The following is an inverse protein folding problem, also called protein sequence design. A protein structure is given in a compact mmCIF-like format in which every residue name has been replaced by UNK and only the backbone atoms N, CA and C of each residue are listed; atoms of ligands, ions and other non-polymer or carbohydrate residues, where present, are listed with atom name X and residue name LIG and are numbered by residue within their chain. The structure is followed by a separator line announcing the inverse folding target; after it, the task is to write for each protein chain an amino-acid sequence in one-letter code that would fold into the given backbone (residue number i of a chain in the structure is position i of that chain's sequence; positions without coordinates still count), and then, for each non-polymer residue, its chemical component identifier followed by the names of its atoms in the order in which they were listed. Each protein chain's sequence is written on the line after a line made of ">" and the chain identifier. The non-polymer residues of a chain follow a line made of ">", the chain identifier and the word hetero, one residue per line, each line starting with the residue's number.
data_IF_440838269523
#
_entry.id   IF_440838269523
#
_cell.length_a   1.000
_cell.length_b   1.000
_cell.length_c   1.000
_cell.angle_alpha   90.00
_cell.angle_beta   90.00
_cell.angle_gamma   90.00
#
_symmetry.space_group_name_H-M   'P 1'
#
loop_
_entity.id
_entity.type
_entity.pdbx_description
1 polymer ?
#
# COMPACT_ATOMS: atom_id res chain seq x y z
N UNK A 1 11.32 -9.65 7.88
CA UNK A 1 10.19 -9.67 6.98
C UNK A 1 10.34 -9.32 5.76
N UNK A 2 9.15 -9.53 4.51
CA UNK A 2 10.37 -8.97 3.28
C UNK A 2 9.05 -8.84 2.26
N UNK A 3 9.13 -7.93 1.75
CA UNK A 3 7.95 -8.04 1.04
C UNK A 3 8.35 -8.54 -0.58
N UNK A 4 6.99 -9.13 -1.24
CA UNK A 4 7.23 -9.84 -2.58
C UNK A 4 6.39 -9.02 -3.83
N UNK A 5 5.17 -8.48 -3.55
CA UNK A 5 5.05 -8.12 -4.16
C UNK A 5 3.72 -6.54 -3.54
N UNK A 6 3.67 -5.66 -4.02
CA UNK A 6 2.62 -4.77 -3.97
C UNK A 6 1.09 -4.62 -4.97
N UNK A 7 -0.04 -4.44 -4.66
CA UNK A 7 -0.67 -4.00 -5.23
C UNK A 7 -1.81 -2.59 -4.75
N UNK A 8 -1.65 -1.80 -5.27
CA UNK A 8 -2.66 -0.50 -5.04
C UNK A 8 -3.42 -0.11 -5.35
N UNK A 9 -4.75 -0.38 -5.11
CA UNK A 9 -6.34 0.03 -5.58
C UNK A 9 -6.41 1.38 -5.71
N UNK A 10 -6.09 2.39 -4.69
CA UNK A 10 -5.85 3.12 -4.73
C UNK A 10 -4.98 4.75 -3.58
N UNK A 11 -4.16 5.00 -3.52
CA UNK A 11 -3.86 5.53 -3.14
C UNK A 11 -2.97 7.62 -3.27
N UNK A 12 -3.31 8.13 -2.97
CA UNK A 12 -2.38 9.33 -3.32
C UNK A 12 -2.35 9.48 -5.51
N UNK A 13 -1.44 9.67 -6.11
CA UNK A 13 -1.37 9.51 -7.78
C UNK A 13 -1.29 8.25 -8.17
N UNK A 14 -1.41 7.32 -7.03
CA UNK A 14 -1.75 6.23 -7.71
C UNK A 14 -3.23 5.40 -7.86
N UNK A 15 -3.62 4.61 -8.90
CA UNK A 15 -5.07 3.87 -9.00
C UNK A 15 -4.47 2.63 -9.53
N UNK A 16 -4.57 1.71 -9.12
CA UNK A 16 -4.66 0.44 -9.88
C UNK A 16 -3.31 -0.56 -10.09
N UNK A 17 -1.92 0.43 -9.96
CA UNK A 17 -0.38 -0.11 -9.37
C UNK A 17 -0.21 -1.39 -9.28
N UNK A 18 0.39 -1.84 -9.89
CA UNK A 18 0.97 -3.49 -9.56
C UNK A 18 2.80 -3.32 -9.40
N UNK A 19 3.12 -3.48 -8.42
CA UNK A 19 4.34 -4.48 -8.59
C UNK A 19 4.79 -5.61 -8.22
N UNK A 20 5.20 -6.13 -9.11
CA UNK A 20 5.35 -7.91 -8.92
C UNK A 20 6.83 -8.10 -8.76
N UNK A 21 7.41 -9.64 -8.45
CA UNK A 21 8.55 -9.69 -8.18
C UNK A 21 9.42 -8.69 -7.49
N UNK A 22 9.16 -7.86 -6.43
CA UNK A 22 10.27 -7.27 -5.88
C UNK A 22 11.40 -7.82 -5.42
N UNK A 23 12.84 -7.38 -5.77
CA UNK A 23 13.97 -7.76 -5.44
C UNK A 23 14.29 -8.38 -4.40
N UNK A 24 14.91 -9.52 -4.14
CA UNK A 24 15.18 -10.39 -2.66
C UNK A 24 16.25 -9.79 -2.06
N UNK A 25 17.12 -8.77 -2.64
CA UNK A 25 18.13 -8.05 -1.50
C UNK A 25 17.98 -6.91 -1.61
N UNK A 26 18.14 -5.90 -2.77
CA UNK A 26 17.70 -4.17 -2.83
C UNK A 26 16.95 -3.96 -3.84
N UNK A 27 15.13 -3.62 -3.88
CA UNK A 27 14.33 -2.72 -4.92
C UNK A 27 14.80 -1.48 -4.51
N UNK A 28 15.26 -0.85 -6.10
CA UNK A 28 15.35 0.82 -6.49
C UNK A 28 13.88 1.19 -6.96
N UNK A 29 13.91 2.05 -6.63
CA UNK A 29 12.24 3.06 -7.49
C UNK A 29 12.84 4.28 -7.54
N UNK A 30 13.09 4.43 -8.92
CA UNK A 30 13.78 5.82 -9.36
C UNK A 30 12.86 6.27 -10.50
N UNK A 31 12.89 7.69 -11.18
CA UNK A 31 12.30 8.16 -11.99
C UNK A 31 12.39 9.89 -11.58
N UNK A 32 11.45 10.83 -12.39
CA UNK A 32 11.48 11.96 -12.11
C UNK A 32 11.18 12.42 -10.87
N UNK A 33 11.15 13.85 -10.40
CA UNK A 33 10.62 14.69 -9.37
C UNK A 33 8.95 14.15 -9.49
N UNK A 34 8.19 14.33 -8.73
CA UNK A 34 6.86 14.05 -8.59
C UNK A 34 6.22 12.49 -9.68
N UNK A 35 7.00 11.73 -9.99
CA UNK A 35 7.05 10.66 -10.05
C UNK A 35 6.05 9.87 -9.34
N UNK A 36 5.44 9.89 -8.11
CA UNK A 36 5.25 9.18 -7.13
C UNK A 36 5.76 8.35 -6.38
N UNK A 37 7.33 8.26 -6.01
CA UNK A 37 8.08 7.57 -5.76
C UNK A 37 7.99 7.75 -4.17
N UNK A 38 7.73 8.93 -3.29
CA UNK A 38 7.77 8.88 -2.22
C UNK A 38 5.97 8.80 -1.72
N UNK A 39 4.97 8.96 -2.94
CA UNK A 39 3.45 8.52 -2.77
C UNK A 39 3.70 6.78 -2.12
N UNK A 40 4.39 6.21 -3.10
CA UNK A 40 4.49 4.62 -3.04
C UNK A 40 5.55 4.48 -1.55
N UNK A 41 6.12 4.58 -1.45
CA UNK A 41 7.02 4.88 0.59
C UNK A 41 5.48 5.14 1.02
N UNK A 42 4.91 5.49 0.64
CA UNK A 42 3.50 5.97 2.11
C UNK A 42 3.24 5.00 2.06
N UNK A 43 2.04 4.65 0.82
CA UNK A 43 1.44 3.50 0.96
C UNK A 43 1.94 2.42 1.69
N UNK A 44 3.00 1.97 1.18
CA UNK A 44 3.62 0.85 1.53
C UNK A 44 3.67 0.91 3.29
N UNK A 45 3.97 2.18 4.03
CA UNK A 45 3.74 2.47 5.70
C UNK A 45 2.61 2.41 5.69
N UNK A 46 1.64 2.44 5.04
CA UNK A 46 0.40 2.66 5.56
C UNK A 46 -0.50 1.41 5.50
N UNK A 47 -0.22 0.41 4.53
CA UNK A 47 -0.42 -1.00 4.42
C UNK A 47 0.19 -1.43 6.19
N UNK A 48 1.36 -1.42 6.37
CA UNK A 48 1.60 -1.85 7.88
C UNK A 48 1.34 -1.31 8.90
N UNK A 49 1.28 0.15 8.73
CA UNK A 49 1.37 1.07 10.08
C UNK A 49 -0.79 1.30 10.02
N UNK A 50 -1.05 1.31 9.39
CA UNK A 50 -2.14 2.14 9.35
C UNK A 50 -2.66 3.51 8.67
N UNK A 51 -4.03 4.05 8.50
CA UNK A 51 -4.31 5.28 7.94
C UNK A 51 -3.60 6.46 9.02
N UNK A 52 -2.79 6.58 9.48
CA UNK A 52 -2.29 7.93 10.33
C UNK A 52 -3.15 9.36 9.35
N UNK A 53 -3.38 10.48 10.88
CA UNK A 53 -4.18 11.37 10.31
C UNK A 53 -3.78 12.05 9.40
N UNK A 54 -2.17 12.30 8.80
CA UNK A 54 -1.64 13.10 8.24
C UNK A 54 -1.63 12.00 6.75
N UNK A 55 -1.44 10.78 6.94
CA UNK A 55 -1.46 10.00 5.69
C UNK A 55 -2.61 10.29 5.27
N UNK A 56 -3.53 10.07 6.09
CA UNK A 56 -4.95 10.21 5.53
C UNK A 56 -5.17 11.42 4.58
N UNK A 57 -5.04 12.49 5.55
CA UNK A 57 -5.59 13.73 4.40
C UNK A 57 -4.39 14.17 3.48
N UNK A 58 -2.98 13.44 3.72
CA UNK A 58 -2.58 13.86 2.50
C UNK A 58 -2.71 13.10 0.83
N UNK A 59 -2.70 11.67 1.14
CA UNK A 59 -3.27 10.26 -0.16
C UNK A 59 -4.63 10.65 -0.34
N UNK A 60 -5.25 10.82 0.77
CA UNK A 60 -6.84 10.06 0.54
C UNK A 60 -7.79 11.38 -0.06
N UNK A 61 -9.16 11.50 -0.32
CA UNK A 61 -9.37 10.32 -1.42
C UNK A 61 -8.59 10.15 -2.74
N UNK A 62 -8.01 9.12 -3.26
CA UNK A 62 -6.89 8.80 -4.25
C UNK A 62 -7.28 9.80 -5.43
N UNK A 63 -5.75 10.52 -6.15
CA UNK A 63 -6.66 11.62 -7.03
C UNK A 63 -7.21 11.03 -8.26
N UNK A 64 -6.97 9.77 -8.87
CA UNK A 64 -6.64 9.21 -10.02
C UNK A 64 -8.32 7.76 -9.81
N UNK A 65 -8.60 8.00 -8.48
CA UNK A 65 -9.75 7.15 -8.30
C UNK A 65 -9.14 5.58 -7.84
N UNK A 66 -10.25 4.99 -7.65
CA UNK A 66 -10.40 3.48 -6.69
C UNK A 66 -10.17 3.62 -5.19
N UNK A 67 -10.33 2.33 -4.91
CA UNK A 67 -10.57 2.08 -3.76
C UNK A 67 -9.16 2.20 -2.56
N UNK A 68 -9.64 3.08 -1.11
CA UNK A 68 -8.59 3.89 -0.91
C UNK A 68 -7.59 2.91 -0.19
N UNK A 69 -6.43 1.95 -0.48
CA UNK A 69 -5.95 1.37 0.24
C UNK A 69 -5.54 0.34 -1.02
N UNK A 70 -4.90 -0.91 -0.44
CA UNK A 70 -4.26 -2.07 -1.39
C UNK A 70 -4.33 -3.21 -0.39
N UNK A 71 -2.46 -4.25 -1.48
CA UNK A 71 -2.58 -5.05 -0.81
C UNK A 71 -1.08 -5.70 -0.88
N UNK A 72 -0.19 -5.83 0.37
CA UNK A 72 1.31 -6.27 -0.13
C UNK A 72 1.03 -7.63 0.33
N UNK A 73 1.35 -8.68 -0.32
CA UNK A 73 2.67 -10.11 -0.18
C UNK A 73 3.51 -9.74 0.67
N UNK A 74 3.55 -11.08 1.46
CA UNK A 74 4.66 -10.80 2.10
C UNK A 74 5.74 -11.98 3.01
N UNK A 75 6.81 -12.18 3.02
CA UNK A 75 6.99 -12.98 3.82
C UNK A 75 7.76 -13.17 4.83
N UNK A 76 7.34 -13.59 6.04
CA UNK A 76 7.80 -13.52 7.24
C UNK A 76 8.61 -14.58 8.06
N UNK A 77 9.60 -14.73 7.55
CA UNK A 77 10.66 -16.05 8.45
C UNK A 77 10.00 -17.47 8.43
N UNK A 78 10.09 -18.01 9.85
CA UNK A 78 8.94 -18.97 10.14
C UNK A 78 7.40 -19.04 9.69
N UNK A 79 6.92 -18.19 9.93
CA UNK A 79 5.60 -17.45 9.55
C UNK A 79 5.13 -17.89 8.09
N UNK A 80 5.67 -18.19 7.48
CA UNK A 80 5.42 -18.45 6.10
C UNK A 80 5.35 -16.69 4.76
N UNK A 81 4.12 -16.97 4.16
CA UNK A 81 3.63 -16.02 3.27
C UNK A 81 2.37 -15.24 3.48
N UNK A 82 1.95 -14.33 3.27
CA UNK A 82 0.84 -13.66 4.22
C UNK A 82 0.59 -12.77 2.99
N UNK A 83 -0.87 -12.29 2.46
CA UNK A 83 -1.08 -10.96 2.05
C UNK A 83 -2.14 -9.96 3.33
N UNK A 84 -1.04 -8.84 3.39
CA UNK A 84 -1.78 -7.76 4.31
C UNK A 84 -2.36 -6.97 3.39
N UNK A 85 -3.92 -7.15 3.55
CA UNK A 85 -4.79 -5.74 3.09
C UNK A 85 -5.11 -5.08 3.86
N UNK A 86 -5.45 -3.81 3.21
CA UNK A 86 -5.93 -2.30 3.95
C UNK A 86 -6.72 -1.49 3.42
N UNK A 87 -7.94 -1.25 3.88
CA UNK A 87 -8.81 -0.27 2.87
C UNK A 87 -9.16 0.73 3.78
N UNK A 88 -9.68 2.30 3.27
CA UNK A 88 -10.28 2.62 4.26
C UNK A 88 -11.86 3.01 3.34
N UNK A 89 -13.05 2.40 3.98
CA UNK A 89 -14.42 2.56 4.01
C UNK A 89 -14.77 3.81 4.54
N UNK A 90 -15.46 4.67 3.59
CA UNK A 90 -16.63 5.71 3.78
C UNK A 90 -17.69 5.41 3.64
N UNK A 91 -18.19 4.79 2.90
CA UNK A 91 -19.95 4.29 3.41
C UNK A 91 -20.16 3.54 4.82
N UNK A 92 -21.39 4.60 5.07
CA UNK A 92 -21.72 4.62 6.52
C UNK A 92 -20.80 4.53 7.82
N UNK A 93 -19.64 5.41 7.32
CA UNK A 93 -18.50 5.53 8.61
C UNK A 93 -17.26 5.68 8.03
N UNK A 94 -16.36 6.46 8.27
CA UNK A 94 -15.11 6.32 8.41
C UNK A 94 -14.24 5.12 9.09
N UNK A 95 -14.20 4.32 8.50
CA UNK A 95 -13.31 3.09 9.24
C UNK A 95 -12.38 2.17 8.54
N UNK A 96 -11.64 1.56 8.79
CA UNK A 96 -10.14 1.46 8.88
C UNK A 96 -10.49 -0.19 8.72
N UNK A 97 -10.14 -0.89 7.76
CA UNK A 97 -10.54 -2.40 7.79
C UNK A 97 -8.96 -3.14 6.97
N UNK A 98 -8.29 -3.94 8.00
CA UNK A 98 -6.99 -4.93 7.85
C UNK A 98 -7.25 -5.82 7.69
N UNK A 99 -6.89 -6.74 6.78
CA UNK A 99 -7.28 -8.00 7.05
C UNK A 99 -5.91 -8.95 6.60
N UNK A 100 -5.47 -9.82 7.28
CA UNK A 100 -4.43 -11.08 7.09
C UNK A 100 -4.56 -12.29 6.69
N UNK A 101 -4.08 -12.70 5.11
CA UNK A 101 -4.40 -14.25 4.78
C UNK A 101 -2.98 -14.83 4.93
N UNK A 102 -2.78 -16.06 4.95
CA UNK A 102 -1.95 -16.93 4.99
C UNK A 102 -1.66 -17.44 3.20
#
# INVERSE_FOLDING_TARGET
>A
MRILSAQVDGFGVWSGLKLENLNDRIAVFYGPNEAGKTTLLQFVRTMLYGFSHDRAHRYLPPLRGGQPGGTLHVAAGAAGRFAISRHRIQKGGEHEELRIVA
#
